data_IF_459517819386
#
_entry.id   IF_459517819386
#
_cell.length_a   1.000
_cell.length_b   1.000
_cell.length_c   1.000
_cell.angle_alpha   90.00
_cell.angle_beta   90.00
_cell.angle_gamma   90.00
#
_symmetry.space_group_name_H-M   'P 1'
#
loop_
_entity.id
_entity.type
_entity.pdbx_description
1 polymer ?
#
# COMPACT_ATOMS: atom_id res chain seq x y z
N UNK A 1 45.10 25.97 6.68
CA UNK A 1 43.69 26.20 6.08
C UNK A 1 43.31 24.79 5.88
N UNK A 2 43.67 23.82 6.32
CA UNK A 2 43.71 22.19 6.11
C UNK A 2 42.40 21.69 6.54
N UNK A 3 41.92 22.25 7.91
CA UNK A 3 40.37 22.00 8.36
C UNK A 3 39.23 22.17 7.78
N UNK A 4 39.44 23.14 7.69
CA UNK A 4 37.89 24.01 7.07
C UNK A 4 37.25 22.59 5.90
N UNK A 5 38.62 22.05 4.69
CA UNK A 5 37.86 21.13 3.41
C UNK A 5 37.92 19.56 4.47
N UNK A 6 38.03 19.48 5.82
CA UNK A 6 37.32 18.38 6.22
C UNK A 6 35.99 18.35 6.56
N UNK A 7 35.81 19.41 7.36
CA UNK A 7 34.24 19.78 8.01
C UNK A 7 33.34 19.68 6.61
N UNK A 8 33.58 20.60 5.73
CA UNK A 8 32.67 20.30 4.20
C UNK A 8 32.44 18.74 3.73
N UNK A 9 33.97 17.94 3.82
CA UNK A 9 33.10 16.90 3.56
C UNK A 9 32.35 15.96 4.38
N UNK A 10 32.78 16.07 5.75
CA UNK A 10 31.61 15.74 6.47
C UNK A 10 30.12 15.76 6.43
N UNK A 11 29.88 17.08 6.65
CA UNK A 11 29.25 17.75 6.07
C UNK A 11 28.09 17.16 5.00
N UNK A 12 28.79 17.46 3.80
CA UNK A 12 27.92 16.19 2.93
C UNK A 12 27.75 15.41 3.17
N UNK A 13 28.65 14.13 3.65
CA UNK A 13 28.09 12.53 4.11
C UNK A 13 26.68 12.90 5.04
N UNK A 14 26.73 13.22 6.14
CA UNK A 14 25.31 13.88 6.91
C UNK A 14 24.50 13.90 5.87
N UNK A 15 24.38 14.62 4.62
CA UNK A 15 23.21 15.36 3.90
C UNK A 15 22.39 14.03 3.46
N UNK A 16 23.21 13.02 2.82
CA UNK A 16 23.05 11.54 1.95
C UNK A 16 22.31 10.97 2.88
N UNK A 17 22.71 10.78 4.65
CA UNK A 17 21.98 9.70 5.17
C UNK A 17 20.67 10.08 5.19
N UNK A 18 19.76 11.26 5.19
CA UNK A 18 18.30 11.69 5.19
C UNK A 18 17.25 11.27 4.07
N UNK A 19 18.13 10.71 2.68
CA UNK A 19 17.02 10.39 2.03
C UNK A 19 16.81 9.24 1.87
N UNK A 20 16.36 8.07 3.38
CA UNK A 20 15.45 7.26 2.97
C UNK A 20 14.27 7.65 3.69
N UNK A 21 13.94 8.72 2.77
CA UNK A 21 12.27 8.62 3.39
C UNK A 21 11.60 7.34 2.46
N UNK A 22 11.11 6.47 3.04
CA UNK A 22 10.25 5.22 2.31
C UNK A 22 9.02 6.03 2.85
N UNK A 23 8.53 7.11 1.36
CA UNK A 23 7.61 7.08 1.18
C UNK A 23 6.33 6.22 0.79
N UNK A 24 5.58 5.77 1.77
CA UNK A 24 4.29 5.26 0.98
C UNK A 24 3.96 5.87 -0.11
N UNK A 25 4.16 5.36 -1.53
CA UNK A 25 3.82 5.33 -2.50
C UNK A 25 2.27 5.91 -2.79
N UNK A 26 1.51 5.26 -2.31
CA UNK A 26 0.18 5.50 -2.52
C UNK A 26 -0.81 6.54 -1.33
N UNK A 27 -1.72 7.10 -1.90
CA UNK A 27 -2.46 8.07 -1.00
C UNK A 27 -2.96 7.15 -0.27
N UNK A 28 -3.18 8.35 1.02
CA UNK A 28 -3.76 7.38 2.64
C UNK A 28 -5.08 6.87 2.21
N UNK A 29 -5.27 5.42 2.67
CA UNK A 29 -6.68 4.59 2.27
C UNK A 29 -6.15 3.62 0.98
N UNK A 30 -5.04 3.75 0.51
CA UNK A 30 -4.56 2.45 -0.36
C UNK A 30 -3.27 1.91 0.09
N UNK A 31 -3.66 0.96 -0.26
CA UNK A 31 -1.91 -0.24 0.33
C UNK A 31 -1.32 0.08 -1.25
N UNK A 32 -0.09 -0.43 -1.49
CA UNK A 32 0.86 -0.68 -2.45
C UNK A 32 0.83 -2.22 -2.55
N UNK A 33 0.84 -2.61 -3.21
CA UNK A 33 0.56 -4.17 -3.71
C UNK A 33 1.45 -4.50 -5.21
N UNK A 34 2.09 -5.38 -5.62
CA UNK A 34 2.84 -6.15 -6.47
C UNK A 34 2.14 -7.58 -6.78
N UNK A 35 1.76 -7.52 -8.53
CA UNK A 35 0.94 -8.19 -8.85
C UNK A 35 1.98 -8.68 -10.29
N UNK A 36 2.08 -9.92 -10.84
CA UNK A 36 2.75 -10.11 -11.77
C UNK A 36 3.72 -9.12 -12.48
N UNK A 37 4.90 -8.69 -11.43
CA UNK A 37 5.82 -7.90 -11.95
C UNK A 37 5.79 -6.13 -11.66
N UNK A 38 4.23 -6.22 -11.72
CA UNK A 38 3.59 -4.80 -11.05
C UNK A 38 3.46 -4.25 -10.17
N UNK A 39 3.78 -2.92 -9.64
CA UNK A 39 3.33 -2.69 -8.53
C UNK A 39 2.20 -1.53 -8.54
N UNK A 40 1.28 -1.55 -7.56
CA UNK A 40 -0.03 -0.72 -7.77
C UNK A 40 -0.84 -0.36 -6.32
N UNK A 41 -1.39 0.66 -6.38
CA UNK A 41 -2.10 1.32 -5.39
C UNK A 41 -3.52 0.51 -5.08
N UNK A 42 -4.23 -0.49 -4.53
CA UNK A 42 -5.26 -0.69 -4.08
C UNK A 42 -5.85 0.15 -3.31
N UNK A 43 -7.12 0.66 -3.28
CA UNK A 43 -7.93 0.90 -2.03
C UNK A 43 -7.83 0.06 -0.95
N UNK A 44 -7.76 0.58 0.52
CA UNK A 44 -8.07 -0.31 1.62
C UNK A 44 -9.69 -0.72 1.53
N UNK A 45 -9.89 -2.23 1.79
CA UNK A 45 -10.67 -2.45 2.61
C UNK A 45 -11.68 -2.03 3.87
N UNK A 46 -12.83 -1.28 3.59
CA UNK A 46 -13.44 -0.96 5.08
C UNK A 46 -15.04 -1.45 4.50
N UNK A 47 -15.84 -1.92 5.59
CA UNK A 47 -17.36 -2.44 5.59
C UNK A 47 -18.06 -1.43 4.42
N UNK A 48 -18.49 -2.35 3.71
CA UNK A 48 -19.54 -1.55 2.59
C UNK A 48 -18.99 -0.55 1.28
N UNK A 49 -17.66 -0.80 1.06
CA UNK A 49 -17.17 0.00 0.42
C UNK A 49 -17.33 -0.49 -1.22
N UNK A 50 -18.12 -1.75 -1.40
CA UNK A 50 -18.63 -2.52 -2.35
C UNK A 50 -19.69 -1.69 -3.30
N UNK A 51 -20.15 -0.71 -2.36
CA UNK A 51 -21.25 0.35 -2.48
C UNK A 51 -20.81 1.39 -3.59
N UNK A 52 -19.71 1.51 -3.67
CA UNK A 52 -18.74 2.65 -4.15
C UNK A 52 -18.15 2.45 -5.20
N UNK A 53 -19.32 2.67 -6.70
CA UNK A 53 -18.61 1.80 -7.82
C UNK A 53 -17.12 2.49 -8.56
N UNK A 54 -17.22 3.47 -8.04
CA UNK A 54 -15.88 4.59 -8.00
C UNK A 54 -14.38 3.66 -7.81
N UNK A 55 -14.57 2.88 -7.00
CA UNK A 55 -13.35 2.32 -6.52
C UNK A 55 -13.04 1.11 -7.27
N UNK A 56 -14.00 0.44 -8.12
CA UNK A 56 -13.82 -0.83 -9.26
C UNK A 56 -14.28 -2.06 -8.39
N UNK A 57 -13.97 -3.03 -8.37
CA UNK A 57 -14.18 -4.43 -7.85
C UNK A 57 -13.08 -5.42 -6.65
N UNK A 58 -11.50 -4.51 -6.48
CA UNK A 58 -10.76 -4.88 -5.99
C UNK A 58 -9.97 -4.44 -4.89
N UNK A 59 -9.76 -4.50 -3.79
CA UNK A 59 -9.59 -3.98 -2.60
C UNK A 59 -8.49 -4.83 -1.54
N UNK A 60 -7.59 -3.88 -1.27
CA UNK A 60 -7.03 -4.98 -0.44
C UNK A 60 -7.39 -4.96 1.16
N UNK A 61 -7.41 -5.95 1.80
CA UNK A 61 -7.30 -6.62 2.85
C UNK A 61 -6.25 -7.26 4.10
N UNK A 62 -6.51 -6.73 5.22
CA UNK A 62 -5.05 -7.17 6.20
C UNK A 62 -4.82 -8.28 6.48
N UNK A 63 -5.74 -8.91 6.41
CA UNK A 63 -6.11 -10.54 6.35
C UNK A 63 -5.67 -11.29 5.40
N UNK A 64 -6.35 -11.14 4.27
CA UNK A 64 -6.90 -11.96 2.76
C UNK A 64 -6.22 -11.02 1.97
N UNK A 65 -5.00 -9.92 1.66
CA UNK A 65 -4.58 -9.76 1.04
C UNK A 65 -5.13 -8.97 -0.39
N UNK A 66 -5.58 -9.31 -1.28
CA UNK A 66 -6.33 -8.64 -2.34
C UNK A 66 -7.30 -9.24 -2.33
N UNK A 67 -8.63 -9.08 -1.94
CA UNK A 67 -10.03 -9.85 -2.33
C UNK A 67 -10.68 -8.70 -3.35
N UNK A 68 -11.75 -9.61 -4.07
CA UNK A 68 -12.43 -8.64 -5.14
C UNK A 68 -14.36 -9.24 -4.92
N UNK A 69 -15.00 -8.34 -5.09
CA UNK A 69 -16.36 -8.51 -5.14
C UNK A 69 -17.01 -8.44 -6.06
N UNK A 70 -17.50 -9.28 -6.79
CA UNK A 70 -18.40 -9.84 -7.38
C UNK A 70 -19.54 -10.58 -7.21
N UNK A 71 -20.63 -9.97 -7.61
CA UNK A 71 -21.76 -11.04 -7.86
C UNK A 71 -22.32 -11.43 -6.21
N UNK A 72 -22.38 -9.88 -5.97
CA UNK A 72 -22.47 -10.33 -4.38
C UNK A 72 -22.01 -11.08 -3.43
N UNK A 73 -20.36 -11.57 -3.57
CA UNK A 73 -19.36 -12.07 -3.05
C UNK A 73 -18.18 -11.53 -2.96
N UNK A 74 -17.78 -11.55 -1.96
CA UNK A 74 -16.18 -11.62 -1.79
C UNK A 74 -15.25 -12.85 -1.79
N UNK A 75 -14.31 -12.56 -3.13
CA UNK A 75 -13.39 -13.67 -3.22
C UNK A 75 -11.73 -13.47 -2.71
N UNK A 76 -11.01 -14.31 -2.47
CA UNK A 76 -9.56 -14.11 -2.72
C UNK A 76 -8.89 -14.44 -3.46
N UNK A 77 -7.64 -14.41 -3.69
CA UNK A 77 -6.49 -14.69 -5.01
C UNK A 77 -7.16 -16.08 -4.91
N UNK A 78 -7.03 -16.85 -3.73
CA UNK A 78 -7.07 -18.32 -3.98
C UNK A 78 -8.82 -18.85 -4.77
N UNK A 79 -9.51 -18.08 -5.05
CA UNK A 79 -11.37 -18.28 -5.31
C UNK A 79 -11.93 -18.92 -3.81
N UNK A 80 -11.29 -18.86 -2.42
CA UNK A 80 -12.39 -19.29 -1.59
C UNK A 80 -13.50 -17.69 -1.23
N UNK A 81 -14.72 -18.06 -1.18
CA UNK A 81 -15.29 -16.98 -0.54
C UNK A 81 -15.06 -16.62 1.08
N UNK A 82 -15.59 -15.36 0.70
CA UNK A 82 -15.46 -14.65 2.27
C UNK A 82 -16.28 -13.97 3.01
N UNK A 83 -17.56 -14.86 3.66
CA UNK A 83 -18.50 -15.14 4.04
C UNK A 83 -18.64 -13.69 5.13
N UNK A 84 -17.53 -13.88 6.01
CA UNK A 84 -17.50 -12.95 7.45
C UNK A 84 -16.49 -11.57 7.17
N UNK A 85 -16.58 -11.17 6.18
CA UNK A 85 -15.37 -9.96 6.20
C UNK A 85 -16.21 -8.74 6.21
N UNK A 86 -17.10 -8.76 6.61
CA UNK A 86 -17.92 -7.61 7.03
C UNK A 86 -18.02 -7.25 8.57
N UNK A 87 -17.55 -8.52 9.00
CA UNK A 87 -17.60 -8.14 10.98
C UNK A 87 -16.48 -7.96 11.45
N UNK A 88 -14.98 -7.78 10.71
CA UNK A 88 -13.66 -7.93 11.32
C UNK A 88 -13.04 -6.42 11.29
N UNK A 89 -14.10 -5.59 11.58
CA UNK A 89 -13.02 -4.09 12.17
C UNK A 89 -13.30 -3.45 13.72
#
# INVERSE_FOLDING_TARGET
MKNKKLYLRIFAVLIVSFYSCDSDPCDDGYTEVTENGSTFCLPDYVAGIEKQTEYGNRFYHNEYGIIAFDNGKWTNPFGENLKNIEHNE
#
